data_IF_057431778604
#
_entry.id   IF_057431778604
#
_cell.length_a   1.000
_cell.length_b   1.000
_cell.length_c   1.000
_cell.angle_alpha   90.00
_cell.angle_beta   90.00
_cell.angle_gamma   90.00
#
_symmetry.space_group_name_H-M   'P 1'
#
loop_
_entity.id
_entity.type
_entity.pdbx_description
1 polymer ?
#
# COMPACT_ATOMS: atom_id res chain seq x y z
N UNK A 1 -4.29 -4.23 -11.54
CA UNK A 1 -3.84 -2.83 -11.58
C UNK A 1 -2.47 -2.54 -10.56
N UNK A 2 -1.76 -1.44 -11.03
CA UNK A 2 -0.07 -1.25 -10.36
C UNK A 2 -0.37 0.54 -9.79
N UNK A 3 -0.55 0.42 -8.50
CA UNK A 3 -0.34 1.70 -7.56
C UNK A 3 1.19 2.03 -6.89
N UNK A 4 1.55 3.35 -7.50
CA UNK A 4 2.86 3.33 -7.17
C UNK A 4 2.76 4.83 -5.89
N UNK A 5 3.40 4.78 -4.33
CA UNK A 5 2.99 5.53 -3.71
C UNK A 5 5.13 6.19 -3.21
N UNK A 6 5.09 7.27 -3.08
CA UNK A 6 6.03 7.63 -2.47
C UNK A 6 5.25 8.52 -1.25
N UNK A 7 6.38 8.07 -0.38
CA UNK A 7 6.28 8.31 0.79
C UNK A 7 7.50 9.32 1.69
N UNK A 8 7.03 10.50 1.82
CA UNK A 8 7.94 11.36 2.42
C UNK A 8 7.89 11.30 3.72
N UNK A 9 9.24 10.82 4.51
CA UNK A 9 8.88 10.23 5.94
C UNK A 9 10.76 9.88 6.35
N UNK A 10 10.96 10.51 7.93
CA UNK A 10 12.29 9.73 8.45
C UNK A 10 12.43 8.56 8.90
N UNK A 11 11.07 8.02 8.96
CA UNK A 11 11.21 6.26 9.66
C UNK A 11 12.47 5.30 8.53
N UNK A 12 12.11 4.18 9.62
CA UNK A 12 12.96 3.01 8.58
C UNK A 12 11.99 2.16 7.83
N UNK A 13 12.42 1.58 6.61
CA UNK A 13 12.08 0.53 5.94
C UNK A 13 11.03 -0.22 6.14
N UNK A 14 11.41 -1.24 7.40
CA UNK A 14 10.75 -1.90 8.65
C UNK A 14 9.13 -1.23 8.49
N UNK A 15 9.30 0.03 9.17
CA UNK A 15 8.04 1.15 9.66
C UNK A 15 7.38 1.15 8.40
N UNK A 16 7.77 1.36 7.25
CA UNK A 16 7.23 1.75 6.02
C UNK A 16 6.41 0.61 5.46
N UNK A 17 6.95 -0.64 5.74
CA UNK A 17 6.50 -1.96 5.26
C UNK A 17 5.45 -2.26 6.34
N UNK A 18 5.40 -2.17 7.35
CA UNK A 18 4.28 -2.20 8.80
C UNK A 18 3.22 -1.00 7.97
N UNK A 19 3.25 0.06 7.81
CA UNK A 19 2.37 1.04 7.53
C UNK A 19 1.68 0.70 6.25
N UNK A 20 2.45 0.04 5.64
CA UNK A 20 1.81 -0.69 3.92
C UNK A 20 0.89 -1.41 4.44
N UNK A 21 1.15 -2.51 4.87
CA UNK A 21 0.09 -3.53 5.36
C UNK A 21 -1.11 -3.13 5.95
N UNK A 22 -0.78 -2.59 6.68
CA UNK A 22 -1.98 -1.54 7.57
C UNK A 22 -3.05 -0.87 6.96
N UNK A 23 -2.18 -0.15 5.77
CA UNK A 23 -2.89 0.80 5.17
C UNK A 23 -3.65 -0.41 3.91
N UNK A 24 -3.16 -1.12 3.15
CA UNK A 24 -3.59 -1.77 2.44
C UNK A 24 -4.54 -2.81 2.96
N UNK A 25 -4.50 -3.20 4.14
CA UNK A 25 -6.15 -3.97 4.66
C UNK A 25 -6.52 -2.95 5.11
N UNK A 26 -7.03 -1.83 5.08
CA UNK A 26 -7.78 -0.81 5.44
C UNK A 26 -8.36 0.03 4.83
N UNK A 27 -7.59 -0.07 3.56
CA UNK A 27 -8.36 1.05 2.23
C UNK A 27 -9.56 0.09 1.78
N UNK A 28 -10.46 0.92 2.00
CA UNK A 28 -12.10 0.81 1.22
C UNK A 28 -11.50 0.04 -0.49
N UNK A 29 -11.11 1.14 -0.92
CA UNK A 29 -10.91 1.29 -2.23
C UNK A 29 -10.30 -0.14 -2.58
N UNK A 30 -9.20 -0.33 -2.17
CA UNK A 30 -8.36 -1.56 -2.05
C UNK A 30 -9.20 -2.91 -1.56
N UNK A 31 -9.60 -3.31 -0.61
CA UNK A 31 -10.70 -4.19 -0.03
C UNK A 31 -11.60 -4.56 -1.62
N UNK A 32 -12.28 -3.58 -2.00
CA UNK A 32 -13.08 -3.68 -3.13
C UNK A 32 -12.96 -3.91 -4.28
N UNK A 33 -11.74 -4.20 -4.62
CA UNK A 33 -11.30 -4.52 -5.87
C UNK A 33 -10.16 -5.61 -6.05
N UNK A 34 -10.03 -5.76 -4.55
CA UNK A 34 -9.87 -7.56 -4.35
C UNK A 34 -10.57 -8.44 -4.00
N UNK A 35 -11.96 -8.31 -3.43
CA UNK A 35 -12.91 -8.68 -3.28
C UNK A 35 -13.96 -8.56 -5.19
N UNK A 36 -13.80 -7.98 -5.88
CA UNK A 36 -14.03 -7.63 -7.49
C UNK A 36 -13.09 -8.99 -8.26
N UNK A 37 -12.34 -9.24 -7.36
CA UNK A 37 -10.93 -10.27 -8.52
C UNK A 37 -10.01 -10.08 -9.19
N UNK A 38 -10.11 -8.24 -8.71
CA UNK A 38 -8.59 -7.15 -9.70
C UNK A 38 -7.38 -7.56 -8.82
N UNK A 39 -6.65 -7.85 -9.37
CA UNK A 39 -5.35 -8.20 -9.22
C UNK A 39 -4.48 -6.73 -8.96
N UNK A 40 -4.50 -6.24 -7.83
CA UNK A 40 -3.92 -4.80 -7.33
C UNK A 40 -2.32 -4.93 -6.62
N UNK A 41 -1.57 -4.20 -7.41
CA UNK A 41 -0.04 -4.44 -6.70
C UNK A 41 0.13 -2.99 -6.25
N UNK A 42 0.51 -3.17 -4.68
CA UNK A 42 0.99 -1.46 -4.27
C UNK A 42 2.50 -1.70 -3.84
N UNK A 43 3.14 -0.64 -4.82
CA UNK A 43 4.67 -0.41 -4.97
C UNK A 43 4.71 0.65 -3.62
N UNK A 44 5.49 0.80 -2.86
CA UNK A 44 6.06 1.81 -1.62
C UNK A 44 7.39 2.06 -1.58
N UNK A 45 7.58 3.49 -1.88
CA UNK A 45 9.10 3.82 -2.10
C UNK A 45 9.00 5.14 -0.95
N UNK A 46 10.03 5.24 -0.39
CA UNK A 46 11.03 6.43 0.58
C UNK A 46 11.31 7.61 -0.79
N UNK A 47 10.20 8.69 -0.41
CA UNK A 47 10.58 10.36 -0.55
C UNK A 47 12.15 10.24 -0.38
#
# INVERSE_FOLDING_TARGET
MKLNLIVETDESEERLDELRRVTDSRCPVYNTLKAAGIKVKSEWTKG
#
